data_IF_512155818404
#
_entry.id   IF_512155818404
#
_cell.length_a   1.000
_cell.length_b   1.000
_cell.length_c   1.000
_cell.angle_alpha   90.00
_cell.angle_beta   90.00
_cell.angle_gamma   90.00
#
_symmetry.space_group_name_H-M   'P 1'
#
loop_
_entity.id
_entity.type
_entity.pdbx_description
1 polymer ?
#
# COMPACT_ATOMS: atom_id res chain seq x y z
N UNK A 1 -0.30 -11.93 6.79
CA UNK A 1 0.22 -10.71 6.11
C UNK A 1 0.84 -11.89 4.77
N UNK A 2 0.90 -11.58 3.58
CA UNK A 2 1.70 -12.30 2.41
C UNK A 2 2.68 -10.88 1.91
N UNK A 3 3.32 -11.29 1.29
CA UNK A 3 4.38 -9.74 0.43
C UNK A 3 4.98 -11.11 -0.72
N UNK A 4 5.02 -10.42 -1.92
CA UNK A 4 6.34 -10.52 -2.70
C UNK A 4 6.86 -9.76 -3.74
N UNK A 5 8.13 -9.75 -3.61
CA UNK A 5 8.91 -8.89 -4.22
C UNK A 5 9.49 -9.96 -5.57
N UNK A 6 9.84 -9.16 -6.94
CA UNK A 6 10.29 -9.99 -7.74
C UNK A 6 10.95 -9.15 -8.34
N UNK A 7 12.56 -9.19 -8.75
CA UNK A 7 13.33 -8.77 -9.68
C UNK A 7 13.28 -9.22 -10.71
N UNK A 8 12.65 -8.49 -11.92
CA UNK A 8 12.35 -8.47 -13.15
C UNK A 8 13.58 -7.98 -13.97
N UNK A 9 14.05 -9.01 -15.26
CA UNK A 9 14.66 -8.84 -16.34
C UNK A 9 14.39 -7.13 -16.75
N UNK A 10 15.48 -6.01 -17.23
CA UNK A 10 15.68 -5.02 -17.69
C UNK A 10 15.21 -4.02 -16.79
N UNK A 11 15.76 -4.24 -15.50
CA UNK A 11 15.91 -3.35 -13.87
C UNK A 11 14.34 -3.27 -13.36
N UNK A 12 13.45 -4.19 -14.06
CA UNK A 12 11.81 -3.74 -13.64
C UNK A 12 11.67 -4.70 -11.84
N UNK A 13 11.41 -4.13 -10.78
CA UNK A 13 10.75 -4.48 -10.26
C UNK A 13 9.01 -4.50 -9.66
N UNK A 14 9.06 -5.71 -8.87
CA UNK A 14 7.21 -5.69 -9.09
C UNK A 14 7.45 -6.49 -7.50
N UNK A 15 6.14 -5.21 -6.49
CA UNK A 15 5.81 -5.81 -4.93
C UNK A 15 4.55 -5.72 -5.03
N UNK A 16 4.35 -6.58 -4.12
CA UNK A 16 3.18 -6.77 -3.90
C UNK A 16 2.70 -7.22 -2.64
N UNK A 17 1.71 -7.03 -1.66
CA UNK A 17 1.56 -6.42 -0.52
C UNK A 17 0.03 -6.64 -0.06
N UNK A 18 -0.10 -8.00 0.52
CA UNK A 18 -1.53 -8.53 0.76
C UNK A 18 -1.90 -8.56 2.34
N UNK A 19 -2.87 -8.47 2.86
CA UNK A 19 -3.49 -8.32 4.03
C UNK A 19 -4.63 -8.79 4.55
N UNK A 20 -5.15 -10.02 5.36
CA UNK A 20 -6.36 -9.95 5.46
C UNK A 20 -6.24 -9.52 7.20
N UNK A 21 -6.85 -8.85 7.34
CA UNK A 21 -7.52 -8.60 8.33
C UNK A 21 -9.25 -9.18 9.10
N UNK A 22 -8.98 -10.29 10.37
CA UNK A 22 -10.49 -10.86 10.29
C UNK A 22 -11.19 -9.71 11.24
N UNK A 23 -13.02 -10.24 11.58
CA UNK A 23 -13.65 -8.89 11.89
C UNK A 23 -13.38 -8.98 13.18
N UNK A 24 -12.93 -7.65 13.90
CA UNK A 24 -13.02 -6.96 15.08
C UNK A 24 -14.16 -6.63 15.62
N UNK A 25 -14.93 -7.52 16.40
CA UNK A 25 -16.67 -7.17 16.56
C UNK A 25 -16.30 -5.59 17.27
N UNK A 26 -15.72 -6.03 18.72
CA UNK A 26 -15.07 -5.30 19.85
C UNK A 26 -14.58 -3.54 19.32
N UNK A 27 -14.22 -3.47 18.37
CA UNK A 27 -14.24 -2.25 17.38
C UNK A 27 -15.19 -1.94 16.01
N UNK A 28 -16.10 -2.60 16.30
CA UNK A 28 -17.14 -2.28 14.60
C UNK A 28 -16.69 -2.17 13.63
N UNK A 29 -15.59 -2.95 13.46
CA UNK A 29 -14.40 -3.60 12.01
C UNK A 29 -15.31 -4.93 11.39
N UNK A 30 -15.49 -4.73 10.44
CA UNK A 30 -15.93 -5.88 9.37
C UNK A 30 -14.50 -6.41 9.09
N UNK A 31 -14.46 -7.75 8.16
CA UNK A 31 -12.91 -8.08 7.73
C UNK A 31 -13.00 -7.55 6.30
N UNK A 32 -11.77 -7.75 6.32
CA UNK A 32 -11.02 -6.80 5.31
C UNK A 32 -9.76 -7.29 4.66
N UNK A 33 -9.73 -7.18 3.42
CA UNK A 33 -7.99 -7.35 2.71
C UNK A 33 -7.82 -5.83 1.96
N UNK A 34 -6.68 -6.12 2.35
CA UNK A 34 -5.70 -4.83 2.06
C UNK A 34 -4.45 -5.31 0.72
N UNK A 35 -4.80 -5.10 -0.49
CA UNK A 35 -4.02 -5.08 -1.86
C UNK A 35 -3.38 -3.35 -1.54
N UNK A 36 -1.28 -3.67 -1.70
CA UNK A 36 -0.76 -2.93 -2.22
C UNK A 36 0.28 -3.50 -3.20
N UNK A 37 0.49 -2.51 -4.34
CA UNK A 37 1.59 -3.11 -5.52
C UNK A 37 2.18 -1.87 -5.76
N UNK A 38 3.76 -2.08 -6.36
CA UNK A 38 4.78 -0.73 -5.85
C UNK A 38 4.98 -1.77 -7.85
N UNK A 39 5.45 -0.78 -8.78
CA UNK A 39 6.08 -1.21 -9.80
C UNK A 39 7.29 -0.26 -9.99
N UNK A 40 8.43 -0.80 -9.85
CA UNK A 40 9.69 0.24 -9.68
C UNK A 40 10.62 -0.28 -11.43
N UNK A 41 10.93 1.09 -11.77
CA UNK A 41 12.04 0.21 -12.72
C UNK A 41 13.44 1.48 -12.82
N UNK A 42 14.40 0.98 -12.92
CA UNK A 42 16.09 1.22 -12.75
C UNK A 42 16.62 1.79 -14.57
N UNK A 43 15.78 2.60 -14.88
CA UNK A 43 16.15 3.04 -16.49
C UNK A 43 17.61 3.40 -16.31
N UNK A 44 18.24 3.80 -15.61
CA UNK A 44 19.61 3.96 -15.62
C UNK A 44 20.13 3.84 -14.29
N UNK A 45 21.50 4.07 -13.73
CA UNK A 45 22.15 3.87 -12.60
C UNK A 45 21.85 5.30 -12.13
N UNK A 46 21.75 6.16 -12.87
CA UNK A 46 21.04 7.43 -12.02
C UNK A 46 19.82 7.93 -11.83
N UNK A 47 18.43 7.04 -12.71
CA UNK A 47 17.22 7.36 -12.74
C UNK A 47 16.10 6.09 -12.32
N UNK A 48 15.53 6.27 -11.76
CA UNK A 48 14.62 4.59 -11.09
C UNK A 48 12.96 5.92 -10.81
N UNK A 49 12.38 5.14 -11.49
CA UNK A 49 10.97 5.32 -11.44
C UNK A 49 10.06 4.32 -10.64
N UNK A 50 8.98 5.24 -10.05
CA UNK A 50 8.45 4.23 -9.45
C UNK A 50 6.69 4.45 -9.20
N UNK A 51 5.82 3.32 -9.52
CA UNK A 51 4.55 3.95 -9.59
C UNK A 51 3.62 2.64 -7.97
N UNK A 52 3.05 3.49 -7.37
CA UNK A 52 2.57 2.52 -6.18
C UNK A 52 1.52 2.58 -5.87
N UNK A 53 0.30 1.61 -5.73
CA UNK A 53 -1.10 1.86 -5.58
C UNK A 53 -1.07 1.20 -4.43
N UNK A 54 -1.89 1.80 -3.49
CA UNK A 54 -2.33 1.72 -2.02
C UNK A 54 -3.91 1.23 -1.80
N UNK A 55 -4.03 0.27 -0.85
CA UNK A 55 -5.16 0.06 -0.31
C UNK A 55 -6.68 0.00 -1.78
N UNK A 56 -5.68 -0.87 -2.68
CA UNK A 56 -6.48 -1.04 -4.10
C UNK A 56 -7.56 -2.01 -3.88
N UNK A 57 -7.97 -2.67 -2.79
CA UNK A 57 -9.17 -3.63 -2.85
C UNK A 57 -10.26 -2.87 -1.81
N UNK A 58 -9.66 -1.80 -0.85
CA UNK A 58 -10.38 -1.78 0.00
C UNK A 58 -11.73 -0.22 -0.83
N UNK A 59 -12.57 -0.05 -0.87
CA UNK A 59 -13.79 0.67 -0.82
C UNK A 59 -14.30 1.36 0.90
N UNK A 60 -12.94 2.12 1.07
CA UNK A 60 -13.14 2.92 1.92
C UNK A 60 -13.49 2.05 3.64
N UNK A 61 -12.50 1.59 4.42
CA UNK A 61 -12.94 1.47 5.74
C UNK A 61 -11.85 2.40 6.90
N UNK A 62 -12.69 2.40 8.00
CA UNK A 62 -11.92 3.34 9.00
C UNK A 62 -11.02 2.40 9.54
N UNK A 63 -9.28 2.39 9.48
CA UNK A 63 -8.41 2.31 10.44
C UNK A 63 -8.46 2.65 11.46
N UNK A 64 -9.02 2.60 12.76
CA UNK A 64 -8.48 2.90 13.85
C UNK A 64 -9.79 3.83 14.58
N UNK A 65 -10.45 3.34 15.23
CA UNK A 65 -11.24 3.82 16.52
C UNK A 65 -10.10 4.42 17.64
N UNK A 66 -9.93 5.04 17.71
CA UNK A 66 -9.06 5.98 18.63
C UNK A 66 -9.65 5.86 20.13
N UNK A 67 -8.30 5.03 21.04
CA UNK A 67 -9.17 4.79 22.12
C UNK A 67 -8.99 6.61 22.90
N UNK A 68 -9.57 6.64 23.46
CA UNK A 68 -9.84 7.63 24.60
C UNK A 68 -9.01 9.44 23.94
N UNK A 69 -10.15 9.53 22.94
CA UNK A 69 -9.14 11.02 22.86
C UNK A 69 -9.14 11.95 21.74
N UNK A 70 -10.56 12.53 21.32
CA UNK A 70 -10.09 13.47 19.83
C UNK A 70 -10.05 13.09 18.38
N UNK A 71 -8.73 12.03 18.49
CA UNK A 71 -8.28 11.85 17.16
C UNK A 71 -9.36 11.25 15.67
N UNK A 72 -9.80 12.05 14.88
CA UNK A 72 -10.68 11.71 13.71
C UNK A 72 -10.10 10.17 13.05
N UNK A 73 -10.99 9.12 12.43
CA UNK A 73 -10.18 8.31 11.94
C UNK A 73 -9.72 8.58 10.35
N UNK A 74 -8.23 8.29 10.58
CA UNK A 74 -7.81 8.64 9.10
C UNK A 74 -8.34 7.43 8.38
N UNK A 75 -9.34 7.48 7.24
CA UNK A 75 -9.45 7.02 6.53
C UNK A 75 -8.38 7.33 5.27
N UNK A 76 -7.94 5.54 5.18
CA UNK A 76 -6.68 5.76 4.06
C UNK A 76 -7.25 5.53 2.56
N UNK A 77 -7.65 6.46 1.86
CA UNK A 77 -8.41 6.00 0.93
C UNK A 77 -7.45 5.31 -0.60
N UNK A 78 -8.31 4.57 -1.47
CA UNK A 78 -7.37 4.49 -2.63
C UNK A 78 -6.90 5.36 -3.10
N UNK A 79 -5.04 5.13 -3.12
CA UNK A 79 -4.20 6.11 -3.81
C UNK A 79 -3.42 5.02 -4.65
N UNK A 80 -2.98 6.16 -5.87
CA UNK A 80 -2.14 5.74 -6.51
C UNK A 80 -1.21 6.84 -6.82
N UNK A 81 0.36 6.55 -6.93
CA UNK A 81 1.04 8.09 -6.47
C UNK A 81 2.70 7.45 -7.78
N UNK A 82 3.18 8.35 -8.33
CA UNK A 82 4.42 8.09 -9.05
C UNK A 82 5.88 8.71 -8.10
N UNK A 83 6.92 7.97 -8.17
CA UNK A 83 8.39 8.88 -7.51
C UNK A 83 9.39 8.30 -8.68
N UNK A 84 9.55 9.72 -8.97
CA UNK A 84 11.01 9.76 -9.55
C UNK A 84 12.07 10.11 -9.19
N UNK A 85 12.94 9.23 -9.19
CA UNK A 85 14.35 9.49 -7.77
C UNK A 85 15.91 9.62 -9.08
N UNK A 86 16.44 10.88 -9.00
CA UNK A 86 17.66 10.85 -9.20
C UNK A 86 18.75 11.31 -8.83
N UNK A 87 19.84 10.11 -8.78
CA UNK A 87 20.65 9.90 -7.75
C UNK A 87 21.98 10.36 -8.73
N UNK A 88 23.23 11.68 -8.21
CA UNK A 88 23.78 12.09 -8.71
C UNK A 88 25.28 11.48 -8.16
#
# INVERSE_FOLDING_TARGET
NLRSRLDLPGGWEFDTAFNYVDRLPDLDIDEYFRLDVRLGWHVSQHVELNVTGQNLTEKRHQEFLGFAGGIQPALVPRSVYGKVTLRY
#
